data_IF_784682496785
#
_entry.id   IF_784682496785
#
_cell.length_a   1.000
_cell.length_b   1.000
_cell.length_c   1.000
_cell.angle_alpha   90.00
_cell.angle_beta   90.00
_cell.angle_gamma   90.00
#
_symmetry.space_group_name_H-M   'P 1'
#
loop_
_entity.id
_entity.type
_entity.pdbx_description
1 polymer ?
#
# COMPACT_ATOMS: atom_id res chain seq x y z
N UNK A 1 -18.08 14.16 -17.85
CA UNK A 1 -18.39 12.53 -18.31
C UNK A 1 -17.45 11.67 -18.94
N UNK A 2 -17.01 12.25 -19.79
CA UNK A 2 -16.05 11.78 -21.37
C UNK A 2 -14.86 10.77 -20.65
N UNK A 3 -14.37 11.29 -19.91
CA UNK A 3 -13.02 10.64 -19.07
C UNK A 3 -13.50 9.29 -18.59
N UNK A 4 -14.60 9.13 -17.91
CA UNK A 4 -15.72 7.74 -17.38
C UNK A 4 -15.88 7.01 -18.77
N UNK A 5 -16.31 7.62 -20.10
CA UNK A 5 -16.14 6.29 -21.46
C UNK A 5 -15.11 6.37 -21.83
N UNK A 6 -13.84 6.95 -21.31
CA UNK A 6 -12.50 6.73 -22.37
C UNK A 6 -12.36 5.60 -21.49
N UNK A 7 -11.83 5.57 -20.00
CA UNK A 7 -11.46 4.73 -18.69
C UNK A 7 -12.74 3.77 -18.74
N UNK A 8 -13.80 3.50 -19.51
CA UNK A 8 -14.03 2.06 -19.23
C UNK A 8 -14.28 1.25 -20.94
N UNK A 9 -14.01 2.47 -21.70
CA UNK A 9 -13.40 1.26 -23.23
C UNK A 9 -12.05 1.34 -23.11
N UNK A 10 -11.18 1.67 -22.12
CA UNK A 10 -9.94 1.15 -22.23
C UNK A 10 -9.46 -0.08 -21.19
N UNK A 11 -10.41 -0.40 -20.22
CA UNK A 11 -10.80 -1.23 -19.26
C UNK A 11 -11.20 -2.30 -20.16
N UNK A 12 -12.14 -2.25 -20.79
CA UNK A 12 -12.66 -3.84 -21.90
C UNK A 12 -11.84 -3.94 -22.51
N UNK A 13 -11.11 -2.95 -23.46
CA UNK A 13 -10.36 -3.48 -24.50
C UNK A 13 -8.23 -4.20 -23.66
N UNK A 14 -8.63 -4.28 -22.53
CA UNK A 14 -7.63 -4.72 -21.57
C UNK A 14 -8.25 -6.20 -21.36
N UNK A 15 -7.44 -7.42 -22.16
CA UNK A 15 -7.69 -9.15 -21.53
C UNK A 15 -7.01 -9.20 -20.47
N UNK A 16 -5.19 -8.60 -20.12
CA UNK A 16 -5.01 -8.82 -19.44
C UNK A 16 -4.73 -7.76 -17.82
N UNK A 17 -5.65 -7.27 -17.41
CA UNK A 17 -5.66 -6.64 -16.24
C UNK A 17 -4.43 -6.57 -15.46
N UNK A 18 -3.53 -7.86 -15.14
CA UNK A 18 -2.58 -7.56 -14.09
C UNK A 18 -1.21 -7.37 -14.70
N UNK A 19 -1.18 -8.14 -16.17
CA UNK A 19 0.08 -7.24 -16.84
C UNK A 19 -0.24 -5.69 -16.69
N UNK A 20 -1.14 -5.37 -17.18
CA UNK A 20 -1.96 -3.62 -17.15
C UNK A 20 -1.25 -3.05 -16.28
N UNK A 21 -1.58 -3.47 -15.07
CA UNK A 21 -1.22 -2.69 -13.81
C UNK A 21 0.25 -3.25 -12.89
N UNK A 22 1.14 -4.54 -13.36
CA UNK A 22 2.11 -4.70 -12.80
C UNK A 22 3.52 -4.10 -12.89
N UNK A 23 3.22 -2.79 -13.55
CA UNK A 23 4.43 -2.02 -13.94
C UNK A 23 4.29 -0.58 -12.44
N UNK A 24 2.88 -0.46 -12.13
CA UNK A 24 2.71 0.31 -10.86
C UNK A 24 2.79 -0.54 -9.53
N UNK A 25 2.51 -1.90 -9.78
CA UNK A 25 2.06 -2.75 -8.35
C UNK A 25 4.19 -2.63 -8.17
N UNK A 26 4.68 -3.18 -9.22
CA UNK A 26 6.20 -3.44 -8.60
C UNK A 26 7.03 -1.89 -8.28
N UNK A 27 6.45 -1.35 -8.94
CA UNK A 27 6.88 0.43 -8.02
C UNK A 27 6.74 0.96 -7.20
N UNK A 28 5.53 -0.20 -6.02
CA UNK A 28 4.87 0.59 -5.28
C UNK A 28 5.54 0.11 -3.81
N UNK A 29 4.99 0.29 -2.96
CA UNK A 29 5.89 -0.12 -1.58
C UNK A 29 5.17 -1.80 -1.01
N UNK A 30 4.24 -1.93 -2.04
CA UNK A 30 3.53 -3.17 -1.89
C UNK A 30 3.86 -4.23 -2.53
N UNK A 31 4.99 -4.19 -3.97
CA UNK A 31 6.19 -5.33 -4.13
C UNK A 31 7.10 -5.14 -3.42
N UNK A 32 7.53 -6.31 -3.66
CA UNK A 32 9.16 -6.62 -3.34
C UNK A 32 10.34 -5.71 -3.96
N UNK A 33 10.01 -5.78 -5.52
CA UNK A 33 10.87 -4.68 -6.25
C UNK A 33 11.37 -3.83 -5.59
N UNK A 34 10.32 -3.07 -5.32
CA UNK A 34 10.30 -1.42 -4.60
C UNK A 34 11.41 -1.27 -3.75
N UNK A 35 11.25 -2.92 -2.74
CA UNK A 35 12.06 -2.82 -1.57
C UNK A 35 13.32 -2.89 -2.32
N UNK A 36 13.73 -3.82 -2.95
CA UNK A 36 15.23 -4.74 -3.58
C UNK A 36 15.99 -3.41 -4.14
N UNK A 37 14.97 -2.66 -5.13
CA UNK A 37 15.53 -1.09 -5.67
C UNK A 37 16.13 -0.24 -4.86
N UNK A 38 15.22 -0.23 -3.51
CA UNK A 38 15.94 1.02 -2.55
C UNK A 38 17.00 0.49 -1.62
N UNK A 39 17.02 -1.26 -1.77
CA UNK A 39 18.34 -1.45 -0.85
C UNK A 39 19.70 -2.04 -1.69
N UNK A 40 19.21 -2.03 -3.28
CA UNK A 40 20.14 -1.52 -3.52
C UNK A 40 21.63 -1.02 -3.19
N UNK A 41 21.59 0.42 -2.79
CA UNK A 41 22.65 1.54 -3.02
C UNK A 41 23.58 0.51 -1.66
N UNK A 42 22.76 0.30 -0.79
CA UNK A 42 23.74 -0.36 0.76
C UNK A 42 23.51 -1.56 0.66
N UNK A 43 22.97 -2.41 -0.01
CA UNK A 43 23.49 -3.95 0.22
C UNK A 43 23.81 -4.53 -1.05
N UNK A 44 25.03 -4.01 -1.91
CA UNK A 44 25.19 -4.22 -3.44
C UNK A 44 26.05 -5.34 -3.20
N UNK A 45 26.88 -5.62 -1.93
CA UNK A 45 27.91 -6.74 -1.59
C UNK A 45 27.28 -7.50 -0.94
N UNK A 46 25.95 -7.88 -0.60
CA UNK A 46 25.28 -8.81 0.12
C UNK A 46 24.92 -9.62 -1.15
N UNK A 47 24.67 -10.89 -0.49
CA UNK A 47 24.02 -11.95 -1.43
C UNK A 47 22.52 -11.84 -1.70
N UNK A 48 22.03 -12.67 -2.70
CA UNK A 48 20.69 -12.53 -3.06
C UNK A 48 19.51 -12.65 -2.22
N UNK A 49 19.61 -13.74 -1.20
CA UNK A 49 18.97 -14.34 -0.17
C UNK A 49 18.82 -13.27 0.91
N UNK A 50 20.23 -12.66 1.16
CA UNK A 50 20.07 -12.03 2.33
C UNK A 50 19.16 -10.36 1.70
N UNK A 51 19.79 -9.90 0.42
CA UNK A 51 18.95 -8.69 -0.33
C UNK A 51 17.39 -9.29 0.41
N UNK A 52 17.09 -10.10 -0.44
CA UNK A 52 15.35 -10.83 -0.62
C UNK A 52 15.09 -10.82 0.93
N UNK A 53 15.47 -11.20 2.26
CA UNK A 53 15.11 -11.00 3.46
C UNK A 53 14.82 -9.20 4.05
N UNK A 54 16.28 -9.40 3.32
CA UNK A 54 16.22 -7.84 4.14
C UNK A 54 14.50 -6.70 3.36
N UNK A 55 14.77 -6.99 2.13
CA UNK A 55 13.41 -6.29 1.48
C UNK A 55 12.18 -7.15 2.29
N UNK A 56 11.70 -8.27 2.26
CA UNK A 56 10.99 -8.73 2.72
C UNK A 56 10.37 -8.15 3.99
N UNK A 57 11.73 -7.72 5.42
CA UNK A 57 11.46 -7.36 6.55
C UNK A 57 11.43 -5.76 6.37
N UNK A 58 11.63 -5.12 5.26
CA UNK A 58 11.13 -3.68 5.19
C UNK A 58 10.03 -3.71 5.11
N UNK A 59 9.34 -4.26 3.50
CA UNK A 59 8.28 -4.41 3.31
C UNK A 59 7.13 -4.84 4.80
N UNK A 60 7.20 -5.50 5.37
CA UNK A 60 6.46 -6.41 6.75
C UNK A 60 6.56 -4.68 7.78
N UNK A 61 7.51 -4.24 8.04
CA UNK A 61 7.38 -2.93 8.40
C UNK A 61 6.53 -1.89 8.39
N UNK A 62 6.95 -1.99 7.01
CA UNK A 62 5.70 -0.48 6.50
C UNK A 62 4.20 -0.94 6.34
N UNK A 63 3.96 -2.50 6.06
CA UNK A 63 2.64 -2.85 6.53
C UNK A 63 2.37 -2.73 7.71
N UNK A 64 3.22 -2.58 8.82
CA UNK A 64 2.57 -2.48 10.30
C UNK A 64 2.90 -0.99 10.76
N UNK A 65 3.60 -0.36 9.78
CA UNK A 65 3.66 1.24 10.13
C UNK A 65 1.99 2.09 10.14
N UNK A 66 1.54 1.29 8.41
CA UNK A 66 0.21 1.84 7.87
C UNK A 66 -0.80 1.17 8.89
N UNK A 67 -0.62 -0.30 9.08
CA UNK A 67 -2.18 -0.87 10.25
C UNK A 67 -1.74 0.36 11.43
N UNK A 68 -0.83 0.64 12.19
CA UNK A 68 -0.25 1.50 13.22
C UNK A 68 -1.08 2.83 12.97
N UNK A 69 -0.95 3.28 11.78
CA UNK A 69 -1.79 4.92 11.28
C UNK A 69 -3.10 4.25 11.21
N UNK A 70 -3.59 3.49 10.63
CA UNK A 70 -4.92 3.05 10.86
C UNK A 70 -5.66 3.23 11.99
N UNK A 71 -5.14 2.51 13.19
CA UNK A 71 -5.02 2.36 14.79
C UNK A 71 -5.80 3.86 15.25
N UNK A 72 -4.64 4.23 14.96
CA UNK A 72 -4.41 5.79 15.60
C UNK A 72 -5.72 6.68 14.58
N UNK A 73 -5.61 6.33 13.85
CA UNK A 73 -7.13 7.22 12.72
C UNK A 73 -8.21 7.08 13.43
N UNK A 74 -8.27 5.47 13.61
CA UNK A 74 -9.98 5.15 14.25
C UNK A 74 -10.09 5.51 15.81
N UNK A 75 -8.73 5.15 16.56
CA UNK A 75 -9.13 5.90 18.19
C UNK A 75 -9.02 7.43 18.32
N UNK A 76 -8.97 7.99 17.47
CA UNK A 76 -9.03 9.58 17.05
C UNK A 76 -10.22 9.84 16.86
N UNK A 77 -10.99 9.45 16.20
CA UNK A 77 -12.52 9.53 15.34
C UNK A 77 -13.29 8.72 16.63
N UNK A 78 -13.17 7.69 17.21
CA UNK A 78 -13.80 6.78 18.58
C UNK A 78 -13.81 8.16 20.09
N UNK A 79 -12.68 8.51 19.97
CA UNK A 79 -12.56 10.00 21.28
C UNK A 79 -13.29 11.00 20.92
N UNK A 80 -14.01 11.15 20.07
CA UNK A 80 -14.84 12.02 19.27
C UNK A 80 -16.07 12.02 19.32
N UNK A 81 -16.47 10.58 19.66
CA UNK A 81 -17.69 10.39 19.84
C UNK A 81 -18.27 9.65 20.91
N UNK A 82 -17.89 10.67 21.75
CA UNK A 82 -18.72 10.67 23.05
C UNK A 82 -20.11 11.12 22.96
N UNK A 83 -20.47 10.16 23.16
CA UNK A 83 -22.39 10.41 23.24
C UNK A 83 -22.38 10.73 24.00
N UNK A 84 -23.20 12.28 23.45
CA UNK A 84 -24.07 13.04 24.10
C UNK A 84 -25.67 12.23 24.22
N UNK A 85 -25.37 11.50 25.44
CA UNK A 85 -26.25 11.33 26.09
C UNK A 85 -26.70 11.98 27.06
N UNK A 86 -26.91 13.45 27.20
CA UNK A 86 -27.96 13.90 28.30
C UNK A 86 -29.28 13.95 27.79
N UNK A 87 -29.83 13.72 29.10
CA UNK A 87 -31.67 14.09 28.98
C UNK A 87 -32.50 13.57 27.68
N UNK A 88 -33.69 12.77 28.29
CA UNK A 88 -34.91 13.52 28.06
C UNK A 88 -35.80 11.96 28.81
N UNK A 89 -35.90 12.21 30.19
CA UNK A 89 -36.92 11.48 30.69
C UNK A 89 -37.01 11.93 32.44
#
# INVERSE_FOLDING_TARGET
MQHRVAANRSWANTPDRAARTAPGRNLSPTGLEYWLARLAPHMAQADEETRRKAAENLRRAWYLELSAKGVKARQARSGGRRVDRVGDR
#
